data_IF_707125790660
#
_entry.id   IF_707125790660
#
_cell.length_a   1.000
_cell.length_b   1.000
_cell.length_c   1.000
_cell.angle_alpha   90.00
_cell.angle_beta   90.00
_cell.angle_gamma   90.00
#
_symmetry.space_group_name_H-M   'P 1'
#
loop_
_entity.id
_entity.type
_entity.pdbx_description
1 polymer ?
#
# COMPACT_ATOMS: atom_id res chain seq x y z
N UNK A 1 3.73 -13.39 7.23
CA UNK A 1 5.29 -12.79 7.16
C UNK A 1 4.91 -11.83 5.74
N UNK A 2 4.65 -10.61 6.45
CA UNK A 2 4.76 -9.26 5.14
C UNK A 2 5.17 -7.90 4.79
N UNK A 3 6.31 -8.00 5.03
CA UNK A 3 7.56 -7.02 4.96
C UNK A 3 8.72 -7.67 3.96
N UNK A 4 8.99 -8.54 3.44
CA UNK A 4 10.29 -8.91 2.84
C UNK A 4 10.51 -8.18 1.83
N UNK A 5 10.27 -6.84 1.51
CA UNK A 5 10.90 -6.36 0.23
C UNK A 5 11.98 -5.29 1.23
N UNK A 6 11.55 -5.06 2.17
CA UNK A 6 12.71 -4.05 3.35
C UNK A 6 13.47 -4.76 3.93
N UNK A 7 12.41 -5.70 4.80
CA UNK A 7 13.71 -6.70 5.95
C UNK A 7 14.61 -7.32 4.94
N UNK A 8 15.91 -7.06 5.31
CA UNK A 8 17.08 -7.78 5.27
C UNK A 8 17.58 -7.14 4.20
N UNK A 9 17.52 -6.15 2.94
CA UNK A 9 18.48 -5.42 2.56
C UNK A 9 19.13 -4.74 2.97
N UNK A 10 20.37 -4.57 2.92
CA UNK A 10 21.50 -3.90 3.37
C UNK A 10 21.44 -2.62 2.17
N UNK A 11 21.20 -1.51 2.13
CA UNK A 11 21.41 -0.44 1.35
C UNK A 11 23.23 0.21 1.41
N UNK A 12 23.30 0.38 0.14
CA UNK A 12 24.76 1.35 0.76
C UNK A 12 24.96 2.54 1.02
N UNK A 13 23.76 3.20 1.08
CA UNK A 13 23.45 4.82 0.89
C UNK A 13 21.88 5.18 1.54
N UNK A 14 21.64 6.35 1.81
CA UNK A 14 20.96 6.54 2.57
C UNK A 14 19.62 6.90 1.43
N UNK A 15 20.15 7.64 0.16
CA UNK A 15 19.40 7.53 -0.73
C UNK A 15 18.61 6.05 -1.37
N UNK A 16 19.14 5.05 -1.86
CA UNK A 16 18.97 4.20 -2.07
C UNK A 16 17.81 3.76 -1.16
N UNK A 17 18.20 3.47 0.31
CA UNK A 17 16.72 3.10 2.01
C UNK A 17 15.67 4.07 1.25
N UNK A 18 15.98 5.25 0.86
CA UNK A 18 14.53 6.24 0.81
C UNK A 18 14.14 5.56 -0.08
N UNK A 19 14.82 5.02 -1.80
CA UNK A 19 14.17 4.94 -3.38
C UNK A 19 13.08 3.77 -2.19
N UNK A 20 14.27 2.69 -1.70
CA UNK A 20 13.12 1.42 -2.03
C UNK A 20 11.73 1.13 -1.31
N UNK A 21 12.07 2.72 -0.01
CA UNK A 21 10.78 2.42 0.46
C UNK A 21 9.67 3.28 -0.25
N UNK A 22 9.86 4.29 -0.67
CA UNK A 22 9.06 4.94 -2.06
C UNK A 22 7.99 3.61 -2.50
N UNK A 23 8.92 3.20 -3.21
CA UNK A 23 8.72 1.94 -4.06
C UNK A 23 7.83 1.12 -3.24
N UNK A 24 7.94 0.40 -2.47
CA UNK A 24 7.69 -0.21 -1.75
C UNK A 24 6.32 0.10 -0.77
N UNK A 25 6.19 1.38 -0.69
CA UNK A 25 4.98 2.49 0.03
C UNK A 25 3.95 2.50 -1.44
N UNK A 26 4.70 2.66 -2.35
CA UNK A 26 3.67 2.54 -3.65
C UNK A 26 2.88 1.21 -4.31
N UNK A 27 3.72 0.47 -3.95
CA UNK A 27 3.47 -0.87 -4.25
C UNK A 27 2.34 -1.62 -3.31
N UNK A 28 2.77 -1.05 -1.66
CA UNK A 28 1.77 -1.41 -0.47
C UNK A 28 -0.01 -0.93 -0.99
N UNK A 29 0.29 0.19 -1.18
CA UNK A 29 -0.81 1.35 -1.57
C UNK A 29 -1.76 1.08 -2.76
N UNK A 30 -1.06 0.65 -3.76
CA UNK A 30 -1.99 0.48 -4.99
C UNK A 30 -2.05 -0.82 -5.54
N UNK A 31 -1.00 -1.58 -5.18
CA UNK A 31 -0.79 -3.15 -5.56
C UNK A 31 -0.98 -4.21 -5.31
N UNK A 32 -0.66 -3.97 -3.70
CA UNK A 32 -0.85 -5.24 -2.64
C UNK A 32 -2.18 -5.60 -2.35
N UNK A 33 -2.86 -6.58 -2.58
CA UNK A 33 -4.06 -7.09 -2.16
C UNK A 33 -4.11 -7.73 -1.37
N UNK A 34 -5.53 -7.59 -0.35
CA UNK A 34 -5.54 -7.98 0.97
C UNK A 34 -6.54 -8.61 1.30
N UNK A 35 -6.73 -9.92 1.77
CA UNK A 35 -7.33 -11.03 2.06
C UNK A 35 -8.92 -10.26 2.91
N UNK A 36 -7.96 -9.84 4.21
CA UNK A 36 -8.73 -8.75 4.85
C UNK A 36 -9.83 -7.75 4.72
N UNK A 37 -9.64 -6.90 3.36
CA UNK A 37 -10.15 -6.08 2.67
C UNK A 37 -10.98 -6.65 1.23
N UNK A 38 -11.19 -8.15 1.12
CA UNK A 38 -11.54 -8.51 0.01
C UNK A 38 -10.94 -8.67 -1.30
N UNK A 39 -9.76 -8.78 -1.02
CA UNK A 39 -8.35 -8.88 -2.35
C UNK A 39 -8.60 -7.43 -2.96
N UNK A 40 -8.99 -6.26 -2.24
CA UNK A 40 -8.84 -4.67 -2.80
C UNK A 40 -7.38 -4.18 -2.30
N UNK A 41 -6.58 -3.43 -3.00
CA UNK A 41 -5.54 -2.66 -2.58
C UNK A 41 -6.25 -1.38 -1.05
N UNK A 42 -5.07 -1.07 -0.40
CA UNK A 42 -5.47 0.04 0.37
C UNK A 42 -6.22 1.20 -0.64
N UNK A 43 -6.07 1.94 -1.54
CA UNK A 43 -6.10 2.72 -2.12
C UNK A 43 -7.72 2.37 -3.01
N UNK A 44 -7.77 1.09 -3.45
CA UNK A 44 -9.19 0.64 -3.73
C UNK A 44 -10.40 0.76 -2.73
N UNK A 45 -10.09 0.08 -1.86
CA UNK A 45 -10.59 -0.07 -0.49
C UNK A 45 -11.19 1.17 -0.20
N UNK A 46 -9.93 2.19 0.09
CA UNK A 46 -10.17 3.55 0.65
C UNK A 46 -12.03 4.48 -0.58
N UNK A 47 -11.42 4.38 -1.56
CA UNK A 47 -12.38 4.70 -2.77
C UNK A 47 -13.39 3.97 -2.58
N UNK A 48 -13.61 2.73 -2.67
CA UNK A 48 -15.00 2.15 -2.53
C UNK A 48 -15.85 2.90 -1.12
N UNK A 49 -14.90 2.91 -0.06
CA UNK A 49 -15.74 3.78 1.68
C UNK A 49 -16.10 5.19 1.00
N UNK A 50 -15.70 5.83 0.56
CA UNK A 50 -15.96 7.43 -0.11
C UNK A 50 -16.83 7.50 -0.77
N UNK A 51 -17.02 7.04 -1.96
CA UNK A 51 -18.43 6.34 -2.77
C UNK A 51 -19.39 5.76 -2.00
N UNK A 52 -19.35 4.68 -0.91
CA UNK A 52 -20.21 4.32 -0.25
C UNK A 52 -20.56 6.01 0.99
N UNK A 53 -20.16 6.08 1.13
CA UNK A 53 -20.52 7.45 2.35
C UNK A 53 -21.24 8.34 1.43
N UNK A 54 -20.64 8.92 0.13
CA UNK A 54 -21.08 9.67 -0.77
C UNK A 54 -22.61 9.19 -1.30
N UNK A 55 -22.80 8.14 -1.54
CA UNK A 55 -24.38 7.73 -1.71
C UNK A 55 -24.95 7.36 -0.26
N UNK A 56 -24.20 7.33 0.52
CA UNK A 56 -25.18 7.12 1.81
C UNK A 56 -25.72 8.73 2.59
N UNK A 57 -25.04 9.83 1.70
CA UNK A 57 -25.15 11.39 2.05
C UNK A 57 -26.24 12.08 0.88
N UNK A 58 -26.21 11.44 -0.16
CA UNK A 58 -27.43 11.36 -0.97
C UNK A 58 -28.89 10.41 -0.98
#
# INVERSE_FOLDING_TARGET
>A
MKAAFVHGQRFATREQAKQAIMNWRAFYNYRRLHSSLGYFSPVQYEQRWYEAQRKKAA
#
